data_IF_489863884660
#
_entry.id   IF_489863884660
#
_cell.length_a   1.000
_cell.length_b   1.000
_cell.length_c   1.000
_cell.angle_alpha   90.00
_cell.angle_beta   90.00
_cell.angle_gamma   90.00
#
_symmetry.space_group_name_H-M   'P 1'
#
loop_
_entity.id
_entity.type
_entity.pdbx_description
1 polymer ?
#
# COMPACT_ATOMS: atom_id res chain seq x y z
N UNK A 1 4.95 3.86 13.27
CA UNK A 1 3.65 3.11 12.95
C UNK A 1 3.89 2.47 12.26
N UNK A 2 3.53 0.82 12.33
CA UNK A 2 3.48 0.21 11.45
C UNK A 2 1.94 -0.40 10.47
N UNK A 3 2.04 -0.73 9.34
CA UNK A 3 0.81 -0.38 8.22
C UNK A 3 0.18 -1.57 8.81
N UNK A 4 -1.37 -1.64 9.18
CA UNK A 4 -1.84 -2.98 9.26
C UNK A 4 -1.99 -3.46 7.72
N UNK A 5 -2.76 -4.95 7.76
CA UNK A 5 -2.68 -5.86 6.67
C UNK A 5 -3.99 -4.93 5.62
N UNK A 6 -4.92 -3.89 6.29
CA UNK A 6 -6.32 -3.24 5.84
C UNK A 6 -5.86 -2.65 5.04
N UNK A 7 -4.68 -1.22 5.95
CA UNK A 7 -4.45 -0.17 5.16
C UNK A 7 -3.26 -0.45 4.37
N UNK A 8 -2.65 -1.24 4.12
CA UNK A 8 -1.61 -2.23 2.84
C UNK A 8 -2.58 -2.57 1.76
N UNK A 9 -4.00 -3.25 2.03
CA UNK A 9 -4.45 -3.60 0.83
C UNK A 9 -5.39 -2.20 0.41
N UNK A 10 -5.64 -1.27 0.92
CA UNK A 10 -6.04 -0.03 0.60
C UNK A 10 -5.33 1.00 -0.29
N UNK A 11 -3.76 0.83 0.05
CA UNK A 11 -2.79 1.12 -0.44
C UNK A 11 -2.83 0.34 -1.90
N UNK A 12 -2.36 -0.67 -2.32
CA UNK A 12 -2.43 -1.29 -3.05
C UNK A 12 -3.68 -1.06 -4.29
N UNK A 13 -5.00 -1.27 -3.51
CA UNK A 13 -6.26 -0.90 -4.56
C UNK A 13 -5.77 0.61 -4.60
N UNK A 14 -5.23 1.66 -4.13
CA UNK A 14 -4.99 3.41 -4.73
C UNK A 14 -4.15 3.11 -5.68
N UNK A 15 -2.97 2.21 -5.75
CA UNK A 15 -2.09 2.46 -6.42
C UNK A 15 -2.40 1.87 -8.09
N UNK A 16 -3.44 0.76 -7.95
CA UNK A 16 -3.93 0.07 -9.34
C UNK A 16 -4.97 0.56 -9.85
N UNK A 17 -5.65 1.94 -8.90
CA UNK A 17 -6.56 2.54 -9.60
C UNK A 17 -5.53 3.93 -9.80
N UNK A 18 -4.56 4.28 -10.20
CA UNK A 18 -3.52 5.09 -10.78
C UNK A 18 -3.49 6.21 -9.74
N UNK A 19 -3.68 6.08 -8.58
CA UNK A 19 -3.05 7.35 -7.73
C UNK A 19 -2.22 7.31 -7.39
N UNK A 20 -1.40 8.66 -7.32
CA UNK A 20 0.05 9.11 -6.94
C UNK A 20 0.47 8.60 -5.67
N UNK A 21 1.25 8.07 -4.98
CA UNK A 21 1.97 7.78 -3.41
C UNK A 21 1.75 9.15 -2.47
N UNK A 22 1.96 10.57 -3.11
CA UNK A 22 1.21 11.47 -2.49
C UNK A 22 0.21 11.80 -2.22
N UNK A 23 -0.83 11.29 -3.33
CA UNK A 23 -2.22 11.99 -2.92
C UNK A 23 -2.77 10.42 -1.73
N UNK A 24 -2.22 9.29 -2.19
CA UNK A 24 -2.03 7.49 -1.03
C UNK A 24 -1.87 8.63 0.41
N UNK A 25 -0.69 8.82 0.48
CA UNK A 25 -0.05 9.39 1.47
C UNK A 25 -1.42 10.67 2.35
N UNK A 26 -1.74 11.57 1.58
CA UNK A 26 -2.77 12.74 2.19
C UNK A 26 -4.25 11.71 2.21
N UNK A 27 -4.84 10.57 1.76
CA UNK A 27 -5.87 10.27 1.75
C UNK A 27 -5.82 8.70 2.80
N UNK A 28 -4.91 8.77 3.13
CA UNK A 28 -4.37 7.57 4.47
C UNK A 28 -3.84 8.07 5.69
N UNK A 29 -3.15 9.22 5.20
CA UNK A 29 -2.68 10.13 6.60
C UNK A 29 -1.09 9.08 7.25
N UNK A 30 -0.82 8.06 5.87
CA UNK A 30 0.27 7.16 6.05
C UNK A 30 1.74 8.02 5.57
N UNK A 31 2.53 7.33 6.11
CA UNK A 31 4.01 8.50 6.03
C UNK A 31 4.27 7.91 4.49
N UNK A 32 5.17 8.59 3.09
CA UNK A 32 5.06 8.21 2.40
C UNK A 32 5.92 7.09 1.57
N UNK A 33 7.07 6.74 2.89
CA UNK A 33 7.89 5.47 3.14
C UNK A 33 7.63 4.84 3.33
N UNK A 34 6.41 4.07 4.12
CA UNK A 34 6.13 3.15 4.13
C UNK A 34 4.84 2.52 3.00
N UNK A 35 4.06 3.72 2.65
CA UNK A 35 3.52 3.49 0.98
C UNK A 35 4.31 2.82 0.10
N UNK A 36 5.38 3.29 -0.23
CA UNK A 36 7.28 3.28 -0.94
C UNK A 36 7.16 1.94 -0.83
N UNK A 37 7.66 1.55 0.45
CA UNK A 37 7.73 -0.07 0.82
C UNK A 37 6.84 -1.01 0.63
N UNK A 38 5.06 -0.61 0.34
CA UNK A 38 4.32 -1.22 0.57
C UNK A 38 4.39 -2.12 -0.96
N UNK A 39 4.04 -0.69 -1.89
CA UNK A 39 4.56 -1.10 -3.03
C UNK A 39 5.68 -1.25 -3.88
N UNK A 40 6.64 -1.42 -3.60
CA UNK A 40 7.45 -2.07 -3.91
C UNK A 40 7.94 -3.55 -3.89
N UNK A 41 7.08 -3.48 -2.03
CA UNK A 41 6.86 -5.38 -2.41
C UNK A 41 6.25 -6.18 -3.22
N UNK A 42 5.02 -5.39 -3.20
CA UNK A 42 3.82 -6.08 -4.15
C UNK A 42 4.54 -5.79 -5.91
N UNK A 43 5.26 -5.01 -6.13
CA UNK A 43 5.88 -4.86 -7.43
C UNK A 43 6.70 -6.12 -7.73
N UNK A 44 7.81 -6.18 -6.67
CA UNK A 44 8.48 -7.79 -6.89
C UNK A 44 7.90 -8.70 -6.13
N UNK A 45 6.83 -8.96 -5.50
CA UNK A 45 6.41 -10.56 -5.58
C UNK A 45 4.88 -10.73 -6.17
N UNK A 46 4.64 -9.52 -7.01
CA UNK A 46 3.40 -9.84 -7.94
C UNK A 46 2.46 -9.94 -6.77
N UNK A 47 2.02 -10.42 -5.95
CA UNK A 47 0.76 -10.76 -4.67
C UNK A 47 0.48 -10.05 -4.01
N UNK A 48 0.14 -9.44 -3.87
CA UNK A 48 -0.80 -9.06 -2.28
C UNK A 48 -1.14 -10.40 -1.34
N UNK A 49 -0.54 -10.98 -0.90
CA UNK A 49 -0.54 -11.55 0.09
C UNK A 49 -1.78 -11.72 0.79
N UNK A 50 -2.83 -11.19 0.94
CA UNK A 50 -3.70 -11.13 2.33
C UNK A 50 -3.62 -13.06 2.30
N UNK A 51 -2.89 -13.27 3.75
CA UNK A 51 -2.81 -14.70 4.40
C UNK A 51 -4.20 -15.11 4.33
N UNK A 52 -5.05 -16.03 3.79
CA UNK A 52 -6.47 -16.71 4.14
C UNK A 52 -5.60 -17.17 6.11
N UNK A 53 -6.33 -16.75 7.02
CA UNK A 53 -6.53 -17.31 7.96
C UNK A 53 -6.90 -18.71 7.87
#
# INVERSE_FOLDING_TARGET
>A
KQLTEFERGIIIGFYQSGDSERTISEKLGCSKTAIHKTISRYCETGTFTIAPR
#
